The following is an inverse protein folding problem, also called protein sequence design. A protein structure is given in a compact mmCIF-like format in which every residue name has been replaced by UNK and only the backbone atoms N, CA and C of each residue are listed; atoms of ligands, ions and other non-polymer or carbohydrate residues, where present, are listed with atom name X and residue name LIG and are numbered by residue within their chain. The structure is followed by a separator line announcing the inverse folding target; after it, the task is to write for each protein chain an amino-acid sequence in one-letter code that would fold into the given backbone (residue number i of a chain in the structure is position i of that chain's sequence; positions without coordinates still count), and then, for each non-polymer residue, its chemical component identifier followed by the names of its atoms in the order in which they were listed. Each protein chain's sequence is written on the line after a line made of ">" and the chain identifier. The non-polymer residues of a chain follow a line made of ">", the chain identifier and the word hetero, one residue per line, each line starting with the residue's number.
data_IF_125753428470
#
_entry.id   IF_125753428470
#
_cell.length_a   1.000
_cell.length_b   1.000
_cell.length_c   1.000
_cell.angle_alpha   90.00
_cell.angle_beta   90.00
_cell.angle_gamma   90.00
#
_symmetry.space_group_name_H-M   'P 1'
#
loop_
_entity.id
_entity.type
_entity.pdbx_description
1 polymer ?
#
# COMPACT_ATOMS: atom_id res chain seq x y z
N UNK A 1 -0.37 9.90 -1.63
CA UNK A 1 -1.35 9.54 -0.77
C UNK A 1 -1.61 7.94 -0.79
N UNK A 2 -2.22 7.65 -2.13
CA UNK A 2 -3.28 6.45 -2.66
C UNK A 2 -1.75 5.07 -2.14
N UNK A 3 -0.80 4.89 -2.35
CA UNK A 3 -0.08 4.04 -1.94
C UNK A 3 0.67 3.99 -0.69
N UNK A 4 0.27 4.54 0.53
CA UNK A 4 -0.02 4.67 1.88
C UNK A 4 -0.84 4.19 2.38
N UNK A 5 -2.21 4.85 2.32
CA UNK A 5 -3.38 3.89 2.29
C UNK A 5 -3.81 2.30 1.61
N UNK A 6 -3.61 2.45 0.60
CA UNK A 6 -3.33 1.00 -0.17
C UNK A 6 -2.59 -0.23 0.85
N UNK A 7 -1.33 0.55 1.82
CA UNK A 7 -0.19 -0.64 2.34
C UNK A 7 -0.77 -0.35 3.81
N UNK A 8 -1.27 0.77 4.51
CA UNK A 8 -2.04 0.58 5.55
C UNK A 8 -3.18 -0.68 5.44
N UNK A 9 -4.07 -0.59 4.61
CA UNK A 9 -4.84 -1.56 4.45
C UNK A 9 -4.66 -3.22 4.43
N UNK A 10 -3.67 -3.37 3.37
CA UNK A 10 -2.92 -4.73 3.62
C UNK A 10 -2.23 -4.76 4.97
N UNK A 11 -1.48 -4.05 6.00
CA UNK A 11 -0.92 -3.90 7.13
C UNK A 11 -2.01 -4.24 8.02
N UNK A 12 -3.08 -3.79 8.13
CA UNK A 12 -4.36 -3.82 9.25
C UNK A 12 -4.88 -5.53 8.81
N UNK A 13 -4.88 -5.71 7.21
CA UNK A 13 -5.27 -7.23 7.03
C UNK A 13 -4.39 -8.50 7.67
N UNK A 14 -3.05 -7.98 6.89
CA UNK A 14 -2.21 -9.10 7.74
C UNK A 14 -1.81 -9.31 9.25
N UNK A 15 -2.18 -8.16 9.83
CA UNK A 15 -2.31 -8.04 11.22
C UNK A 15 -3.24 -8.94 12.11
N UNK A 16 -5.00 -8.93 11.26
CA UNK A 16 -5.75 -9.49 11.70
C UNK A 16 -5.30 -11.43 11.61
N UNK A 17 -4.74 -11.44 10.46
CA UNK A 17 -4.66 -12.79 10.13
C UNK A 17 -3.01 -13.58 11.08
N UNK A 18 -2.59 -12.63 11.45
CA UNK A 18 -1.50 -13.26 12.33
C UNK A 18 -2.18 -13.13 13.95
N UNK A 19 -2.68 -12.25 14.22
CA UNK A 19 -3.79 -12.79 15.77
C UNK A 19 -4.77 -13.90 15.64
N UNK A 20 -4.97 -14.37 14.45
CA UNK A 20 -5.95 -15.18 14.04
C UNK A 20 -5.40 -16.54 13.75
N UNK A 21 -4.05 -16.49 13.38
CA UNK A 21 -3.05 -17.81 13.61
C UNK A 21 -2.28 -18.05 14.69
N UNK A 22 -2.11 -16.89 15.69
CA UNK A 22 -1.45 -17.16 16.83
C UNK A 22 -2.44 -17.63 17.71
N UNK A 23 -3.70 -17.32 17.80
CA UNK A 23 -4.68 -18.01 18.42
C UNK A 23 -5.21 -19.06 18.51
N UNK A 24 -5.22 -19.71 16.93
CA UNK A 24 -4.87 -21.20 16.69
C UNK A 24 -3.47 -22.04 16.94
N UNK A 25 -2.22 -21.07 16.72
CA UNK A 25 -1.29 -21.97 17.64
C UNK A 25 -1.65 -22.24 19.07
N UNK A 26 -2.15 -21.34 19.89
CA UNK A 26 -1.74 -21.18 21.21
C UNK A 26 -3.02 -22.48 21.48
N UNK A 27 -4.47 -22.54 20.92
CA UNK A 27 -5.26 -23.50 20.72
C UNK A 27 -4.58 -24.97 21.07
N UNK A 28 -3.78 -24.90 19.48
CA UNK A 28 -3.57 -26.31 19.31
C UNK A 28 -2.21 -27.15 20.00
N UNK A 29 -1.77 -26.20 20.74
CA UNK A 29 -0.48 -26.07 21.76
C UNK A 29 -1.12 -27.00 23.45
N UNK A 30 -1.88 -25.90 23.82
CA UNK A 30 -2.86 -26.26 24.76
C UNK A 30 -3.64 -27.76 24.49
N UNK A 31 -3.78 -27.95 23.52
CA UNK A 31 -4.56 -29.36 23.57
C UNK A 31 -3.56 -30.27 23.49
N UNK A 32 -2.13 -30.15 22.95
CA UNK A 32 -1.50 -31.16 23.30
C UNK A 32 -0.59 -31.63 24.57
N UNK A 33 -0.87 -30.17 25.19
CA UNK A 33 0.00 -30.28 26.68
C UNK A 33 -1.08 -30.71 27.49
N UNK A 34 -2.49 -30.67 27.66
CA UNK A 34 -3.12 -31.54 28.08
C UNK A 34 -2.96 -33.01 27.97
N UNK A 35 -3.27 -33.12 26.46
CA UNK A 35 -3.20 -34.95 26.87
C UNK A 35 -1.95 -35.18 26.62
N UNK A 36 -0.98 -34.92 26.14
CA UNK A 36 0.82 -35.28 27.01
C UNK A 36 0.58 -35.56 28.82
N UNK A 37 0.25 -34.29 29.71
CA UNK A 37 0.09 -34.48 30.64
C UNK A 37 -0.92 -35.39 31.21
N UNK A 38 -2.27 -35.80 30.81
CA UNK A 38 -2.98 -36.80 31.36
C UNK A 38 -1.75 -38.25 30.91
N UNK A 39 -1.30 -38.22 29.55
CA UNK A 39 -0.80 -39.65 29.50
C UNK A 39 0.28 -40.07 30.24
N UNK A 40 1.40 -38.36 31.06
CA UNK A 40 2.63 -38.97 32.34
C UNK A 40 1.57 -38.98 33.94
N UNK A 41 0.88 -38.59 33.68
CA UNK A 41 0.04 -38.67 35.38
C UNK A 41 -0.36 -40.35 35.11
N UNK A 42 -0.67 -40.40 34.14
CA UNK A 42 -1.25 -41.90 34.60
C UNK A 42 -0.12 -42.98 34.08
N UNK A 43 0.68 -42.85 33.55
CA UNK A 43 1.95 -43.74 33.77
C UNK A 43 3.16 -43.69 34.97
N UNK A 44 2.44 -42.23 35.65
CA UNK A 44 3.00 -42.33 36.73
C UNK A 44 2.23 -43.22 37.87
N UNK A 45 0.82 -42.84 38.16
CA UNK A 45 0.04 -43.55 38.97
C UNK A 45 0.20 -45.10 38.27
N UNK A 46 -0.06 -45.80 37.27
CA UNK A 46 0.25 -46.78 37.21
C UNK A 46 1.82 -47.84 37.39
N UNK A 47 2.80 -46.81 37.33
CA UNK A 47 4.28 -47.46 37.99
C UNK A 47 4.18 -47.59 39.12
N UNK A 48 3.12 -46.42 40.31
CA UNK A 48 3.22 -46.32 41.49
C UNK A 48 2.45 -47.52 42.03
N UNK A 49 1.08 -48.08 41.24
CA UNK A 49 0.49 -49.22 41.68
C UNK A 49 0.82 -50.34 41.69
N UNK A 50 1.43 -50.59 40.24
CA UNK A 50 2.53 -51.48 39.85
C UNK A 50 3.28 -52.17 41.10
N UNK A 51 4.29 -50.93 41.53
CA UNK A 51 5.44 -51.42 42.89
C UNK A 51 4.45 -51.90 43.83
N UNK A 52 3.12 -51.19 44.30
CA UNK A 52 2.47 -51.98 45.27
C UNK A 52 1.80 -53.33 45.05
N UNK A 53 1.58 -53.69 44.03
CA UNK A 53 1.15 -54.92 43.76
C UNK A 53 2.47 -55.95 43.94
N UNK A 54 3.53 -55.59 43.17
CA UNK A 54 5.06 -56.57 43.50
C UNK A 54 5.26 -56.45 45.00
N UNK A 55 5.21 -55.71 45.87
CA UNK A 55 5.24 -55.15 47.29
C UNK A 55 3.99 -56.27 48.03
N UNK A 56 2.80 -56.52 47.58
CA UNK A 56 2.31 -57.19 48.27
C UNK A 56 2.17 -58.56 47.47
N UNK A 57 2.36 -58.81 46.78
CA UNK A 57 2.39 -60.14 46.36
C UNK A 57 3.44 -61.43 46.96
N UNK A 58 5.10 -60.52 46.88
CA UNK A 58 6.36 -60.44 47.65
C UNK A 58 5.88 -60.70 49.25
N UNK A 59 4.65 -60.05 49.73
CA UNK A 59 4.51 -60.60 51.27
C UNK A 59 3.73 -61.47 51.18
N UNK A 60 2.65 -62.23 50.37
CA UNK A 60 2.25 -63.33 50.41
C UNK A 60 2.98 -64.20 50.35
N UNK A 61 3.85 -63.81 49.20
CA UNK A 61 4.66 -64.98 48.58
C UNK A 61 5.93 -65.61 50.34
N UNK A 62 6.07 -64.54 50.99
CA UNK A 62 7.24 -64.73 52.28
C UNK A 62 6.41 -65.41 53.23
N UNK A 63 4.21 -65.18 53.20
CA UNK A 63 3.94 -65.47 54.20
C UNK A 63 3.93 -67.20 54.04
N UNK A 64 3.68 -67.46 52.63
CA UNK A 64 3.25 -68.93 52.60
C UNK A 64 4.85 -69.52 52.93
N UNK A 65 5.68 -68.93 52.46
CA UNK A 65 7.25 -69.68 52.74
C UNK A 65 7.21 -69.92 54.80
N UNK A 66 6.44 -68.96 55.42
CA UNK A 66 6.77 -69.02 56.87
C UNK A 66 5.78 -70.41 57.27
N UNK A 67 4.85 -70.11 56.43
CA UNK A 67 3.63 -71.15 56.71
C UNK A 67 3.89 -72.42 56.66
N UNK A 68 4.87 -72.80 55.58
CA UNK A 68 5.53 -73.94 54.80
C UNK A 68 6.48 -74.32 56.02
N UNK A 69 6.83 -73.66 56.51
CA UNK A 69 8.51 -73.67 57.59
C UNK A 69 7.25 -74.82 59.10
N UNK A 70 6.29 -73.77 59.28
CA UNK A 70 5.59 -74.13 60.60
C UNK A 70 4.70 -75.58 60.16
N UNK A 71 4.73 -75.90 58.72
CA UNK A 71 4.01 -77.63 58.97
C UNK A 71 5.32 -78.83 58.63
N UNK A 72 6.47 -77.87 58.37
CA UNK A 72 7.72 -78.69 58.33
C UNK A 72 8.20 -78.89 59.64
N UNK A 73 8.37 -77.68 60.61
CA UNK A 73 8.78 -77.97 61.93
C UNK A 73 7.47 -78.80 62.66
N UNK A 74 6.85 -79.87 62.32
CA UNK A 74 5.77 -80.19 63.17
C UNK A 74 6.61 -81.18 64.48
N UNK A 75 7.56 -81.79 64.01
CA UNK A 75 8.30 -82.30 64.62
C UNK A 75 8.79 -82.12 66.34
N UNK A 76 8.98 -80.24 66.05
CA UNK A 76 9.79 -79.66 66.73
C UNK A 76 8.65 -79.16 68.39
N UNK A 77 7.21 -79.30 67.78
CA UNK A 77 6.23 -79.23 68.88
C UNK A 77 5.89 -79.93 69.64
N UNK A 78 6.12 -80.13 71.52
CA UNK A 78 5.59 -81.07 72.15
C UNK A 78 4.86 -81.18 72.10
N UNK A 79 3.07 -80.73 71.94
CA UNK A 79 1.88 -80.87 71.81
C UNK A 79 1.40 -80.48 70.62
N UNK A 80 -0.31 -81.18 70.21
CA UNK A 80 -0.52 -80.81 68.91
C UNK A 80 -1.45 -79.27 69.18
N UNK A 81 -1.48 -78.69 70.55
CA UNK A 81 -2.37 -78.06 70.19
C UNK A 81 -1.53 -76.59 69.94
N UNK A 82 -0.07 -76.56 70.48
CA UNK A 82 0.66 -75.70 70.36
C UNK A 82 1.31 -75.47 68.78
N UNK A 83 1.44 -76.61 68.08
CA UNK A 83 1.72 -76.61 66.72
C UNK A 83 0.25 -75.95 65.78
N UNK A 84 -1.28 -76.56 65.99
CA UNK A 84 -2.12 -76.14 65.77
C UNK A 84 -1.82 -74.35 65.71
N UNK A 85 -2.02 -73.81 66.97
CA UNK A 85 -2.24 -72.26 67.33
C UNK A 85 -1.20 -72.11 66.44
N UNK A 86 -0.06 -72.56 65.99
CA UNK A 86 1.30 -71.70 65.29
C UNK A 86 0.95 -71.51 63.31
N UNK A 87 0.25 -72.92 63.13
CA UNK A 87 -0.36 -72.94 61.93
C UNK A 87 -1.35 -71.84 61.56
N UNK A 88 -2.13 -71.79 62.84
CA UNK A 88 -3.38 -70.94 62.57
C UNK A 88 -2.74 -69.35 62.06
N UNK A 89 -1.64 -68.43 63.26
CA UNK A 89 -1.09 -67.69 62.93
C UNK A 89 -0.43 -67.58 62.16
N UNK A 90 0.21 -68.18 61.31
CA UNK A 90 0.66 -68.39 60.10
C UNK A 90 -0.24 -68.19 59.01
N UNK A 91 -1.11 -68.86 59.20
CA UNK A 91 -2.42 -68.82 58.42
C UNK A 91 -3.12 -67.91 57.76
N UNK A 92 -3.43 -66.45 59.46
CA UNK A 92 -3.74 -65.03 59.31
C UNK A 92 -2.90 -64.42 58.31
N UNK A 93 -1.75 -64.46 58.98
CA UNK A 93 -0.64 -63.79 58.17
C UNK A 93 -0.71 -63.97 56.57
N UNK A 94 -1.38 -65.09 55.89
CA UNK A 94 -1.55 -65.53 55.05
C UNK A 94 -2.61 -64.80 54.07
N UNK A 95 -3.89 -64.52 54.75
CA UNK A 95 -5.29 -64.12 53.91
C UNK A 95 -5.22 -62.60 54.25
N UNK A 96 -4.14 -61.89 55.48
CA UNK A 96 -4.35 -60.69 55.75
C UNK A 96 -3.06 -59.89 54.33
N UNK A 97 -2.27 -60.89 54.08
CA UNK A 97 -1.46 -60.52 52.96
C UNK A 97 -2.23 -60.39 51.67
N UNK A 98 -3.42 -61.87 51.58
CA UNK A 98 -3.90 -61.78 50.36
C UNK A 98 -4.84 -60.56 50.12
N UNK A 99 -5.85 -60.22 51.34
CA UNK A 99 -6.57 -59.10 51.84
C UNK A 99 -5.61 -57.71 51.10
N UNK A 100 -4.37 -57.51 51.40
CA UNK A 100 -3.64 -56.77 51.15
C UNK A 100 -3.26 -56.78 49.33
N UNK A 101 -2.96 -57.54 48.99
CA UNK A 101 -2.91 -58.36 47.54
C UNK A 101 -4.23 -57.96 46.90
N UNK A 102 -5.35 -58.59 46.87
CA UNK A 102 -6.32 -57.66 46.58
C UNK A 102 -6.63 -56.64 46.53
N UNK A 103 -6.14 -55.76 47.53
CA UNK A 103 -6.70 -54.20 47.68
C UNK A 103 -5.97 -53.65 46.44
N UNK A 104 -4.52 -53.89 46.57
CA UNK A 104 -3.41 -53.72 45.59
C UNK A 104 -3.62 -53.46 44.21
N UNK A 105 -4.16 -54.57 43.61
CA UNK A 105 -4.71 -55.05 42.19
C UNK A 105 -5.93 -54.50 42.04
N UNK A 106 -6.93 -54.18 43.07
CA UNK A 106 -7.95 -53.39 42.80
C UNK A 106 -7.26 -51.68 42.14
N UNK A 107 -6.81 -51.22 43.07
CA UNK A 107 -6.01 -49.76 42.91
C UNK A 107 -5.55 -49.84 41.06
N UNK A 108 -4.39 -51.34 40.95
CA UNK A 108 -3.88 -51.22 39.69
C UNK A 108 -4.88 -50.97 38.68
N UNK A 109 -6.01 -51.74 39.00
CA UNK A 109 -7.12 -52.13 37.85
C UNK A 109 -7.78 -50.83 37.84
N UNK A 110 -7.81 -50.08 38.69
CA UNK A 110 -8.46 -48.62 38.45
C UNK A 110 -7.66 -47.36 38.20
N UNK A 111 -6.26 -47.35 38.04
CA UNK A 111 -5.10 -46.62 37.33
C UNK A 111 -5.32 -47.16 35.95
N UNK A 112 -5.33 -48.55 35.67
CA UNK A 112 -5.13 -48.66 34.04
C UNK A 112 -6.55 -48.23 33.31
N UNK A 113 -8.08 -48.28 34.13
CA UNK A 113 -8.92 -47.74 33.30
C UNK A 113 -9.10 -46.17 33.35
N UNK A 114 -8.44 -45.68 33.77
CA UNK A 114 -8.26 -44.21 33.10
C UNK A 114 -8.07 -43.89 31.31
N UNK A 115 -8.78 -43.96 31.03
CA UNK A 115 -8.42 -43.05 29.26
C UNK A 115 -7.26 -42.09 29.64
N UNK A 116 -6.52 -42.49 28.28
CA UNK A 116 -5.54 -41.42 27.68
C UNK A 116 -5.38 -41.20 26.35
N UNK A 117 -5.22 -40.35 25.53
CA UNK A 117 -4.90 -40.51 24.35
C UNK A 117 -4.19 -41.47 23.77
N UNK A 118 -4.34 -42.11 22.87
CA UNK A 118 -3.84 -42.98 22.11
C UNK A 118 -3.06 -42.23 21.32
N UNK A 119 -1.24 -43.41 21.28
CA UNK A 119 -0.07 -42.83 20.73
C UNK A 119 -0.13 -42.00 19.44
N UNK A 120 -0.88 -42.49 18.83
CA UNK A 120 -1.22 -41.82 17.09
C UNK A 120 -2.27 -40.74 17.32
N UNK A 121 -3.07 -40.41 18.00
CA UNK A 121 -3.97 -39.54 18.53
C UNK A 121 -2.82 -38.03 19.40
N UNK A 122 -2.12 -38.84 20.05
CA UNK A 122 -1.01 -37.54 20.36
C UNK A 122 0.02 -36.88 20.25
N UNK A 123 0.40 -38.16 18.92
CA UNK A 123 0.94 -37.80 17.31
C UNK A 123 0.56 -37.04 16.34
N UNK A 124 -0.96 -37.12 16.66
CA UNK A 124 -1.64 -36.07 15.87
C UNK A 124 -1.85 -34.95 16.52
N UNK A 125 -2.21 -34.62 17.66
CA UNK A 125 -2.24 -33.38 18.45
C UNK A 125 -0.79 -32.65 17.91
N UNK A 126 0.20 -33.23 18.79
CA UNK A 126 1.50 -32.69 18.64
C UNK A 126 1.89 -32.10 17.08
N UNK A 127 1.14 -32.90 15.68
CA UNK A 127 1.55 -32.58 14.36
C UNK A 127 0.91 -31.14 14.47
N UNK A 128 -0.21 -31.14 14.27
CA UNK A 128 -1.25 -29.92 14.65
C UNK A 128 -1.07 -28.58 15.03
N UNK A 129 -0.21 -28.68 16.72
CA UNK A 129 0.87 -27.62 17.30
C UNK A 129 1.70 -27.39 16.60
N UNK A 130 2.18 -28.09 16.21
CA UNK A 130 3.71 -27.84 15.10
C UNK A 130 3.31 -26.53 13.84
N UNK A 131 2.35 -27.40 12.91
CA UNK A 131 1.72 -27.10 11.75
C UNK A 131 1.60 -25.62 12.25
N UNK A 132 0.44 -25.33 13.19
CA UNK A 132 -0.31 -24.15 13.91
C UNK A 132 1.11 -23.36 14.16
N UNK A 133 1.99 -23.16 14.62
CA UNK A 133 3.08 -22.69 15.01
C UNK A 133 3.89 -21.90 14.12
N UNK A 134 4.09 -23.07 12.85
CA UNK A 134 5.00 -22.52 11.76
C UNK A 134 4.00 -21.34 10.81
N UNK A 135 2.54 -22.00 10.90
CA UNK A 135 1.24 -20.69 10.70
C UNK A 135 1.72 -19.39 11.11
N UNK A 136 1.39 -19.55 12.28
CA UNK A 136 1.56 -18.28 13.09
C UNK A 136 3.17 -17.75 12.90
N UNK A 137 4.41 -18.35 12.75
CA UNK A 137 5.42 -17.69 12.13
C UNK A 137 5.15 -16.79 10.86
N UNK A 138 5.14 -17.71 9.81
CA UNK A 138 4.80 -17.09 8.24
C UNK A 138 3.71 -15.95 8.84
N UNK A 139 2.96 -15.83 9.35
CA UNK A 139 1.52 -14.37 9.60
C UNK A 139 2.31 -13.30 9.92
N UNK A 140 3.10 -13.37 11.12
CA UNK A 140 4.32 -12.62 11.58
C UNK A 140 4.80 -12.10 11.07
N UNK A 141 5.61 -12.73 10.08
CA UNK A 141 6.69 -12.39 8.96
C UNK A 141 5.78 -11.10 8.19
N UNK A 142 4.97 -12.01 7.48
CA UNK A 142 3.99 -11.04 6.46
C UNK A 142 3.38 -9.73 7.46
N UNK A 143 3.03 -9.75 8.64
CA UNK A 143 2.57 -8.52 9.35
C UNK A 143 3.41 -7.82 9.65
N UNK A 144 4.92 -7.83 10.03
CA UNK A 144 6.09 -7.22 9.76
C UNK A 144 6.28 -6.76 8.81
N UNK A 145 6.42 -7.31 7.95
CA UNK A 145 6.78 -6.45 6.38
C UNK A 145 5.79 -5.69 6.15
N UNK A 146 4.11 -5.86 5.69
CA UNK A 146 3.36 -5.28 5.44
C UNK A 146 3.56 -3.67 6.69
N UNK A 147 3.92 -3.69 7.90
CA UNK A 147 4.13 -2.97 8.66
C UNK A 147 5.27 -1.52 8.19
N UNK A 148 6.67 -2.23 7.80
CA UNK A 148 7.57 -1.98 6.81
C UNK A 148 7.29 -0.91 5.77
N UNK A 149 6.21 -1.37 5.21
CA UNK A 149 5.54 -0.79 3.89
C UNK A 149 4.76 0.22 4.21
N UNK A 150 4.34 -0.37 4.97
CA UNK A 150 3.43 1.00 5.66
C UNK A 150 4.97 2.23 5.86
N UNK A 151 5.62 2.10 6.79
CA UNK A 151 6.35 3.21 7.28
C UNK A 151 7.19 3.71 5.99
N UNK A 152 7.80 2.71 4.97
CA UNK A 152 7.90 3.35 3.77
C UNK A 152 7.48 4.59 3.02
N UNK A 153 6.17 3.97 3.12
CA UNK A 153 5.15 4.86 1.94
C UNK A 153 4.45 5.86 3.16
N UNK A 154 4.72 5.97 3.93
CA UNK A 154 4.14 7.32 4.99
C UNK A 154 5.94 8.39 4.69
N UNK A 155 6.64 7.65 4.38
CA UNK A 155 8.26 8.68 4.56
C UNK A 155 8.29 9.03 3.33
N UNK A 156 7.71 8.31 1.92
CA UNK A 156 7.63 8.84 0.88
C UNK A 156 6.53 10.29 0.54
N UNK A 157 5.22 9.83 1.06
CA UNK A 157 4.09 11.09 1.51
C UNK A 157 5.02 12.48 1.86
N UNK A 158 5.73 12.24 3.26
CA UNK A 158 6.12 13.47 4.08
C UNK A 158 7.09 14.10 3.11
N UNK A 159 8.42 13.46 2.41
CA UNK A 159 8.95 13.91 1.37
C UNK A 159 9.03 14.69 0.57
N UNK A 160 8.34 14.34 -0.36
CA UNK A 160 7.16 14.87 -1.12
C UNK A 160 6.41 15.96 -0.92
N UNK A 161 5.71 15.86 -0.06
CA UNK A 161 5.25 17.08 0.83
C UNK A 161 6.02 18.41 1.68
N UNK A 162 7.07 18.33 1.71
CA UNK A 162 8.23 18.79 1.95
C UNK A 162 8.81 19.57 0.55
N UNK A 163 8.89 18.61 -0.06
CA UNK A 163 9.63 19.02 -1.75
C UNK A 163 8.57 20.50 -2.09
N UNK A 164 7.27 19.94 -2.21
CA UNK A 164 6.37 21.30 -2.61
C UNK A 164 6.41 22.22 -2.29
N UNK A 165 6.71 22.11 -0.78
CA UNK A 165 6.92 23.27 0.48
C UNK A 165 7.60 24.20 0.36
N UNK A 166 8.80 23.75 -0.34
CA UNK A 166 9.84 24.52 -0.59
C UNK A 166 10.17 25.02 -2.19
N UNK A 167 9.28 24.23 -2.86
CA UNK A 167 8.45 25.16 -4.43
C UNK A 167 7.56 25.74 -4.43
N UNK A 168 7.10 25.83 -3.58
CA UNK A 168 5.82 26.82 -3.33
C UNK A 168 6.40 28.44 -2.52
N UNK A 169 7.69 27.85 -1.69
CA UNK A 169 8.06 29.31 -1.03
C UNK A 169 8.99 30.16 -2.44
N UNK A 170 9.59 29.17 -3.13
CA UNK A 170 10.10 29.54 -4.27
C UNK A 170 9.40 30.11 -5.38
N UNK A 171 8.68 29.72 -5.64
CA UNK A 171 7.38 30.34 -6.92
C UNK A 171 6.93 31.34 -5.84
N UNK A 172 6.35 31.58 -4.75
CA UNK A 172 6.35 32.87 -3.84
C UNK A 172 7.12 34.30 -4.26
N UNK A 173 8.60 33.44 -4.02
CA UNK A 173 9.91 34.54 -3.94
C UNK A 173 10.00 35.25 -5.44
N UNK A 174 9.93 34.18 -7.01
CA UNK A 174 10.27 34.68 -7.76
C UNK A 174 8.73 35.21 -8.50
N UNK A 175 7.37 35.21 -8.18
CA UNK A 175 6.93 36.33 -7.77
C UNK A 175 6.51 37.50 -7.83
N UNK A 176 6.88 38.09 -6.88
CA UNK A 176 7.64 38.77 -6.17
C UNK A 176 8.80 39.63 -7.31
N UNK A 177 10.02 39.52 -7.58
CA UNK A 177 11.11 39.49 -8.47
C UNK A 177 10.32 39.63 -9.58
N UNK A 178 9.42 38.72 -10.30
CA UNK A 178 8.84 39.08 -11.53
C UNK A 178 7.81 40.62 -11.11
N UNK A 179 7.16 40.79 -10.99
CA UNK A 179 6.03 41.57 -10.10
C UNK A 179 7.25 43.11 -10.06
N UNK A 180 8.51 42.89 -9.14
CA UNK A 180 9.24 44.00 -9.42
C UNK A 180 9.80 44.38 -10.79
N UNK A 181 10.26 43.69 -11.28
CA UNK A 181 10.83 43.54 -12.29
C UNK A 181 9.68 44.20 -13.72
N UNK A 182 8.36 43.42 -13.26
CA UNK A 182 7.49 44.84 -14.23
C UNK A 182 7.55 45.77 -14.15
N UNK A 183 7.41 45.92 -12.80
CA UNK A 183 7.34 47.71 -12.11
C UNK A 183 8.58 48.45 -12.68
N UNK A 184 9.69 47.78 -12.79
CA UNK A 184 10.59 48.47 -13.39
C UNK A 184 10.52 49.05 -14.97
N UNK A 185 9.93 48.05 -15.45
CA UNK A 185 9.97 48.08 -16.88
C UNK A 185 9.36 49.02 -16.99
N UNK A 186 7.79 48.84 -16.59
CA UNK A 186 6.58 49.53 -17.00
C UNK A 186 7.28 51.59 -16.51
N UNK A 187 8.04 51.45 -15.56
CA UNK A 187 8.58 52.80 -14.80
C UNK A 187 9.74 53.39 -16.07
N UNK A 188 10.60 52.06 -16.69
CA UNK A 188 10.87 52.93 -17.81
C UNK A 188 10.23 53.10 -19.44
N UNK A 189 9.16 52.32 -19.30
CA UNK A 189 8.72 52.56 -20.67
C UNK A 189 7.76 54.38 -20.58
N UNK A 190 7.09 54.14 -19.39
CA UNK A 190 6.96 56.06 -18.63
C UNK A 190 7.58 57.02 -19.34
N UNK A 191 9.17 56.80 -18.55
CA UNK A 191 10.08 57.72 -19.04
C UNK A 191 10.35 58.10 -20.44
N UNK A 192 10.59 56.61 -21.03
CA UNK A 192 10.68 57.17 -22.81
C UNK A 192 9.60 57.57 -23.16
N UNK A 193 8.01 57.25 -23.23
CA UNK A 193 7.75 58.56 -23.25
C UNK A 193 7.33 59.70 -23.37
N UNK A 194 8.02 60.40 -22.78
CA UNK A 194 8.00 61.63 -22.06
C UNK A 194 10.17 61.96 -22.29
N UNK A 195 10.29 61.99 -23.48
CA UNK A 195 11.90 62.11 -23.40
C UNK A 195 12.33 62.37 -25.40
N UNK A 196 12.44 63.39 -25.31
CA UNK A 196 13.04 63.89 -27.06
C UNK A 196 13.42 62.68 -27.41
N UNK A 197 13.03 62.42 -28.73
CA UNK A 197 13.32 61.49 -29.57
C UNK A 197 14.84 61.34 -30.14
N UNK A 198 15.54 62.20 -29.82
CA UNK A 198 17.03 62.44 -30.13
C UNK A 198 18.11 62.10 -28.98
N UNK A 199 17.27 61.57 -27.49
CA UNK A 199 17.94 61.99 -26.67
C UNK A 199 17.72 59.96 -25.75
N UNK A 200 17.12 59.46 -26.47
CA UNK A 200 16.50 57.72 -26.31
C UNK A 200 17.77 56.67 -25.75
N UNK A 201 18.39 56.99 -26.77
CA UNK A 201 19.52 55.54 -26.88
C UNK A 201 19.87 54.98 -25.52
N UNK A 202 20.28 55.81 -24.42
CA UNK A 202 20.43 54.96 -22.90
C UNK A 202 19.11 54.43 -22.17
N UNK A 203 18.00 55.03 -22.15
CA UNK A 203 16.91 54.32 -22.05
C UNK A 203 15.78 53.28 -22.61
N UNK A 204 16.52 53.23 -24.00
CA UNK A 204 16.02 52.25 -24.98
C UNK A 204 16.87 51.14 -24.40
N UNK A 205 18.04 51.21 -24.64
CA UNK A 205 19.76 49.94 -23.94
C UNK A 205 19.18 49.28 -22.73
N UNK A 206 18.28 50.36 -21.58
CA UNK A 206 17.96 50.18 -20.14
C UNK A 206 16.62 49.02 -20.14
N UNK A 207 15.80 49.86 -20.83
CA UNK A 207 14.57 48.74 -21.56
C UNK A 207 14.58 47.24 -21.73
N UNK A 208 15.44 47.26 -23.12
CA UNK A 208 15.37 46.32 -23.37
C UNK A 208 16.45 44.89 -22.25
N UNK A 209 17.38 45.40 -21.95
CA UNK A 209 17.94 45.10 -20.49
C UNK A 209 16.67 44.15 -19.42
N UNK A 210 16.39 45.39 -19.50
CA UNK A 210 15.04 45.45 -17.87
C UNK A 210 13.84 44.38 -18.68
N UNK A 211 13.49 44.31 -20.03
CA UNK A 211 12.72 43.49 -20.88
C UNK A 211 13.05 41.75 -20.77
N UNK A 212 14.51 41.44 -21.16
CA UNK A 212 15.19 40.32 -21.11
C UNK A 212 14.99 39.38 -19.98
N UNK A 213 15.60 40.43 -18.85
CA UNK A 213 15.86 39.67 -17.38
C UNK A 213 13.73 39.32 -16.86
N UNK A 214 13.26 40.29 -17.28
CA UNK A 214 11.55 40.20 -16.97
C UNK A 214 11.05 38.74 -17.79
N UNK A 215 11.68 38.54 -18.80
CA UNK A 215 11.32 37.37 -19.44
C UNK A 215 11.66 36.18 -18.88
N UNK A 216 12.96 36.52 -18.81
CA UNK A 216 14.11 35.17 -17.79
C UNK A 216 13.30 34.84 -16.82
N UNK A 217 12.88 36.08 -15.38
CA UNK A 217 11.89 35.37 -14.53
C UNK A 217 10.53 34.66 -14.60
N UNK A 218 9.64 35.19 -15.51
CA UNK A 218 8.73 34.76 -15.94
C UNK A 218 8.73 33.21 -16.64
N UNK A 219 10.05 32.84 -17.50
CA UNK A 219 10.29 31.71 -17.73
C UNK A 219 10.49 30.69 -16.56
N UNK A 220 11.17 31.14 -15.98
CA UNK A 220 11.71 30.54 -14.89
C UNK A 220 10.50 30.20 -13.57
N UNK A 221 9.51 30.81 -13.32
CA UNK A 221 8.20 30.66 -12.74
C UNK A 221 7.43 29.81 -12.94
N UNK A 222 7.17 30.14 -14.53
CA UNK A 222 6.61 29.00 -15.62
C UNK A 222 6.88 27.41 -15.11
N UNK A 223 8.35 27.36 -15.15
CA UNK A 223 9.12 25.96 -14.99
C UNK A 223 8.79 25.22 -13.69
N UNK A 224 8.82 26.49 -12.90
CA UNK A 224 8.31 25.77 -11.26
C UNK A 224 7.22 25.87 -11.12
N UNK A 225 6.37 26.45 -11.16
CA UNK A 225 4.75 26.31 -11.53
C UNK A 225 4.74 24.48 -12.09
N UNK A 226 4.95 24.37 -13.63
CA UNK A 226 4.75 23.24 -14.01
C UNK A 226 5.27 22.03 -13.47
N UNK A 227 6.60 22.20 -12.60
CA UNK A 227 7.06 21.22 -11.51
C UNK A 227 6.45 20.72 -10.40
N UNK A 228 5.50 21.84 -10.40
CA UNK A 228 4.73 21.94 -8.48
C UNK A 228 3.58 21.33 -9.15
N UNK A 229 2.80 21.27 -10.19
CA UNK A 229 1.95 20.71 -10.90
C UNK A 229 1.92 19.35 -10.68
N UNK A 230 3.18 18.74 -11.52
CA UNK A 230 3.43 17.32 -11.66
C UNK A 230 3.77 16.49 -10.28
N UNK A 231 4.26 17.22 -9.18
CA UNK A 231 4.64 16.71 -7.91
C UNK A 231 3.11 16.82 -6.95
N UNK A 232 2.03 17.74 -7.35
CA UNK A 232 0.65 17.64 -6.73
C UNK A 232 0.15 16.64 -7.28
N UNK A 233 0.06 16.36 -8.40
CA UNK A 233 -0.51 15.11 -9.45
C UNK A 233 0.01 14.07 -8.84
N UNK A 234 1.36 13.15 -8.59
CA UNK A 234 2.07 12.51 -8.00
C UNK A 234 1.50 12.30 -6.56
N UNK A 235 0.98 13.33 -5.46
CA UNK A 235 0.91 13.24 -4.00
C UNK A 235 -0.70 12.37 -4.24
N UNK A 236 -1.72 13.49 -4.79
CA UNK A 236 -3.06 13.24 -5.28
C UNK A 236 -3.41 13.02 -6.60
N UNK A 237 -3.19 11.80 -7.58
CA UNK A 237 -4.11 11.67 -8.64
C UNK A 237 -5.95 11.66 -8.37
N UNK A 238 -6.06 13.11 -8.40
CA UNK A 238 -7.93 12.95 -8.19
C UNK A 238 -8.17 12.81 -9.31
N UNK A 239 -8.34 10.99 -8.80
CA UNK A 239 -9.03 10.48 -10.24
C UNK A 239 -8.55 10.61 -11.75
N UNK A 240 -7.20 11.77 -12.20
CA UNK A 240 -7.30 12.18 -13.35
C UNK A 240 -6.44 10.90 -13.70
N UNK A 241 -7.19 10.80 -15.30
CA UNK A 241 -6.83 9.79 -16.17
C UNK A 241 -5.10 10.14 -16.66
N UNK A 242 -4.34 9.14 -17.18
CA UNK A 242 -3.44 9.59 -17.69
C UNK A 242 -3.59 10.57 -19.31
N UNK A 243 -4.33 10.23 -19.90
CA UNK A 243 -5.23 11.52 -20.79
C UNK A 243 -5.63 12.21 -20.30
N UNK A 244 -5.79 12.29 -19.06
CA UNK A 244 -5.92 14.57 -18.67
C UNK A 244 -4.88 14.62 -18.77
N UNK A 245 -3.94 13.83 -18.16
CA UNK A 245 -2.16 14.35 -17.89
C UNK A 245 -1.92 14.77 -19.33
N UNK A 246 -1.87 14.27 -20.30
CA UNK A 246 -1.32 14.17 -21.57
C UNK A 246 -2.06 15.15 -22.44
N UNK A 247 -3.57 15.54 -22.16
CA UNK A 247 -4.18 16.80 -22.54
C UNK A 247 -3.30 18.15 -21.87
N UNK A 248 -3.64 18.08 -20.81
CA UNK A 248 -2.78 19.25 -19.83
C UNK A 248 -1.48 19.29 -20.61
N UNK A 249 -0.38 18.48 -20.56
CA UNK A 249 0.87 19.12 -21.25
C UNK A 249 0.61 18.95 -22.60
N UNK A 250 -0.05 19.27 -23.28
CA UNK A 250 -0.45 19.33 -24.92
C UNK A 250 -0.50 20.78 -24.40
N UNK A 251 -1.88 21.21 -23.89
CA UNK A 251 -2.31 22.80 -23.51
C UNK A 251 -1.34 23.36 -23.36
N UNK A 252 -0.54 22.84 -22.22
CA UNK A 252 1.05 23.90 -21.80
C UNK A 252 1.46 24.11 -22.91
N UNK A 253 2.04 23.01 -24.15
CA UNK A 253 2.70 23.19 -25.08
C UNK A 253 2.06 23.88 -25.91
N UNK A 254 0.85 24.24 -25.99
CA UNK A 254 -0.08 24.98 -27.23
C UNK A 254 0.29 26.60 -26.41
N UNK A 255 0.07 26.71 -25.26
CA UNK A 255 0.47 28.17 -24.84
C UNK A 255 1.46 28.60 -24.72
N UNK A 256 2.88 27.95 -24.67
CA UNK A 256 4.23 28.65 -25.06
C UNK A 256 4.05 28.80 -26.20
N UNK A 257 3.41 27.97 -27.34
CA UNK A 257 3.28 28.55 -28.86
C UNK A 257 2.58 29.68 -29.21
N UNK A 258 1.78 29.60 -28.00
CA UNK A 258 0.66 31.40 -28.80
C UNK A 258 1.45 32.37 -28.31
N UNK A 259 2.09 32.68 -26.74
CA UNK A 259 2.93 33.41 -26.46
C UNK A 259 4.06 33.48 -27.40
N UNK A 260 5.09 32.59 -28.07
CA UNK A 260 5.81 32.53 -29.04
C UNK A 260 5.69 33.37 -30.12
N UNK A 261 4.13 32.91 -30.99
CA UNK A 261 3.80 34.08 -32.20
C UNK A 261 3.31 35.08 -32.16
N UNK A 262 2.73 35.25 -30.78
CA UNK A 262 1.99 36.55 -30.44
C UNK A 262 3.68 38.03 -30.15
N UNK A 263 4.37 37.16 -29.98
CA UNK A 263 5.76 38.21 -29.39
C UNK A 263 6.33 38.32 -31.08
N UNK A 264 6.06 37.88 -32.18
CA UNK A 264 6.71 37.60 -33.46
C UNK A 264 5.47 38.49 -34.43
N UNK A 265 4.44 38.23 -33.67
CA UNK A 265 3.53 38.97 -34.44
C UNK A 265 3.76 40.68 -34.10
N UNK A 266 3.89 40.90 -32.63
CA UNK A 266 4.20 42.23 -32.30
C UNK A 266 5.65 42.77 -33.09
N UNK A 267 6.37 42.41 -33.05
CA UNK A 267 7.93 42.52 -33.69
C UNK A 267 7.58 42.54 -34.96
N UNK A 268 6.81 41.93 -35.79
CA UNK A 268 6.80 42.35 -37.31
C UNK A 268 5.54 43.58 -37.61
N UNK A 269 4.78 43.56 -36.56
CA UNK A 269 3.83 45.04 -36.52
C UNK A 269 4.82 46.51 -36.27
N UNK A 270 5.59 46.44 -35.02
CA UNK A 270 6.81 47.39 -35.23
C UNK A 270 7.78 47.58 -36.81
N UNK A 271 8.10 46.31 -37.33
CA UNK A 271 8.81 46.58 -38.20
C UNK A 271 7.82 46.62 -39.46
N UNK A 272 6.68 46.94 -39.63
CA UNK A 272 5.87 47.23 -40.63
C UNK A 272 5.83 48.74 -40.54
N UNK A 273 5.42 49.27 -39.50
CA UNK A 273 5.26 50.56 -38.64
C UNK A 273 6.70 51.37 -39.12
N UNK A 274 7.66 50.77 -38.50
CA UNK A 274 9.16 51.22 -39.44
C UNK A 274 9.04 51.56 -40.73
N UNK A 275 8.14 50.97 -41.31
CA UNK A 275 8.80 50.78 -42.98
C UNK A 275 7.99 51.70 -43.43
N UNK A 276 6.75 51.74 -42.97
CA UNK A 276 5.19 52.87 -43.31
C UNK A 276 5.93 54.17 -43.00
N UNK A 277 6.92 54.56 -41.39
CA UNK A 277 7.55 56.02 -41.48
C UNK A 277 8.38 56.28 -42.91
N UNK A 278 9.59 55.57 -43.08
CA UNK A 278 10.17 55.46 -44.25
C UNK A 278 9.25 55.72 -45.19
N UNK A 279 8.57 54.63 -45.86
CA UNK A 279 8.13 55.41 -47.12
C UNK A 279 7.21 56.77 -46.95
N UNK A 280 6.20 56.91 -45.56
CA UNK A 280 6.21 58.64 -45.65
C UNK A 280 7.38 59.17 -46.07
N UNK A 281 8.66 59.39 -45.86
CA UNK A 281 9.94 60.57 -46.14
C UNK A 281 10.38 60.17 -47.36
N UNK A 282 10.53 59.43 -47.77
CA UNK A 282 11.13 58.63 -48.96
C UNK A 282 11.06 59.70 -50.36
N UNK A 283 11.60 60.78 -50.78
CA UNK A 283 11.95 62.04 -52.11
C UNK A 283 12.30 60.81 -53.08
N UNK A 284 12.37 59.82 -53.52
CA UNK A 284 13.20 59.16 -54.94
C UNK A 284 12.36 58.33 -55.25
N UNK A 285 11.94 57.76 -56.31
CA UNK A 285 11.12 56.92 -56.54
C UNK A 285 11.76 55.49 -57.08
N UNK A 286 12.84 55.38 -56.68
CA UNK A 286 13.64 53.96 -56.97
C UNK A 286 13.89 53.25 -55.19
N UNK A 287 14.20 53.87 -54.82
CA UNK A 287 14.11 53.42 -53.28
C UNK A 287 12.39 53.03 -52.49
N UNK A 288 11.70 53.95 -52.82
CA UNK A 288 10.32 53.68 -52.81
C UNK A 288 9.67 52.59 -52.72
N UNK A 289 10.11 52.07 -54.61
CA UNK A 289 9.65 50.38 -55.10
C UNK A 289 10.03 49.34 -54.34
N UNK A 290 11.80 49.25 -53.92
CA UNK A 290 12.26 48.14 -52.59
C UNK A 290 11.31 48.46 -51.85
N UNK A 291 11.09 49.64 -50.84
CA UNK A 291 10.68 49.87 -49.71
C UNK A 291 9.02 49.20 -50.04
N UNK A 292 8.53 49.56 -50.69
CA UNK A 292 6.97 49.34 -50.82
C UNK A 292 6.77 47.09 -50.82
N UNK A 293 7.94 46.80 -51.79
CA UNK A 293 7.93 45.33 -52.25
C UNK A 293 8.41 44.64 -50.42
N UNK A 294 9.17 45.35 -49.69
CA UNK A 294 9.80 44.76 -48.18
C UNK A 294 8.43 45.31 -47.37
N UNK A 295 7.51 45.97 -47.58
CA UNK A 295 6.31 46.10 -46.77
C UNK A 295 5.55 45.22 -46.85
N UNK A 296 5.48 45.06 -48.32
CA UNK A 296 4.29 44.18 -48.75
C UNK A 296 4.61 42.32 -48.74
N UNK A 297 6.23 42.29 -48.24
CA UNK A 297 6.10 41.26 -48.26
C UNK A 297 6.34 40.78 -46.50
N UNK A 298 6.48 41.82 -45.67
CA UNK A 298 6.10 41.88 -44.08
C UNK A 298 4.76 41.84 -43.76
N UNK A 299 3.76 42.73 -44.25
CA UNK A 299 2.17 42.34 -44.15
C UNK A 299 1.75 40.91 -44.21
N UNK A 300 2.62 40.57 -45.68
CA UNK A 300 2.23 38.60 -46.02
C UNK A 300 2.91 38.14 -44.92
N UNK A 301 4.08 38.37 -44.21
CA UNK A 301 4.11 37.58 -43.25
C UNK A 301 3.19 37.54 -41.74
N UNK A 302 3.15 38.97 -41.48
CA UNK A 302 2.11 38.93 -40.41
C UNK A 302 0.66 38.43 -40.59
N UNK A 303 0.19 38.71 -41.80
CA UNK A 303 -1.02 37.75 -41.99
C UNK A 303 -1.12 36.72 -42.07
N UNK A 304 0.01 35.44 -42.13
CA UNK A 304 0.39 34.36 -42.43
C UNK A 304 0.29 34.43 -40.75
N UNK A 305 1.36 34.61 -39.69
CA UNK A 305 1.29 34.68 -38.31
C UNK A 305 0.12 34.85 -37.78
N UNK A 306 -0.27 35.94 -37.97
CA UNK A 306 -1.78 35.73 -37.47
C UNK A 306 -2.92 34.87 -37.70
N UNK A 307 -3.20 34.34 -38.79
CA UNK A 307 -3.63 32.95 -39.43
C UNK A 307 -3.02 32.10 -38.39
N UNK A 308 -1.82 31.83 -38.38
CA UNK A 308 -1.26 30.83 -37.47
C UNK A 308 -1.99 30.86 -35.89
N UNK A 309 -1.86 32.20 -35.57
CA UNK A 309 -1.82 32.36 -33.74
C UNK A 309 -3.36 32.21 -34.03
N UNK A 310 -4.07 32.82 -34.69
CA UNK A 310 -6.09 32.45 -34.67
C UNK A 310 -6.61 30.51 -34.56
N UNK A 311 -5.66 30.17 -35.13
CA UNK A 311 -5.72 28.20 -35.53
C UNK A 311 -5.30 28.06 -34.17
N UNK A 312 -4.15 28.46 -33.85
CA UNK A 312 -4.01 28.46 -32.26
C UNK A 312 -4.76 28.58 -30.84
N UNK A 313 -5.61 29.59 -31.17
CA UNK A 313 -6.61 30.12 -29.60
C UNK A 313 -7.47 29.56 -30.52
N UNK A 314 -8.01 28.57 -31.66
CA UNK A 314 -9.35 28.07 -31.60
C UNK A 314 -9.30 26.63 -31.12
N UNK A 315 -7.49 26.52 -30.93
CA UNK A 315 -7.59 24.95 -30.80
C UNK A 315 -7.25 25.22 -28.94
N UNK A 316 -7.31 25.99 -28.11
CA UNK A 316 -7.28 26.52 -27.23
C UNK A 316 -8.28 26.84 -26.52
N UNK A 317 -9.73 27.29 -27.16
CA UNK A 317 -11.04 27.11 -26.85
C UNK A 317 -11.59 26.84 -27.84
N UNK A 318 -12.33 25.86 -28.25
CA UNK A 318 -13.16 25.25 -28.80
C UNK A 318 -14.93 25.67 -28.34
N UNK A 319 -15.20 26.84 -28.66
CA UNK A 319 -16.58 27.38 -28.19
C UNK A 319 -16.66 26.66 -27.21
N UNK A 320 -17.53 27.28 -26.00
CA UNK A 320 -18.16 27.43 -25.05
C UNK A 320 -19.02 25.90 -24.99
N UNK A 321 -18.54 25.02 -25.12
CA UNK A 321 -19.26 23.58 -24.30
C UNK A 321 -19.35 23.57 -23.10
N UNK A 322 -19.98 23.25 -22.29
CA UNK A 322 -19.62 22.95 -21.03
C UNK A 322 -19.51 21.50 -20.93
N UNK A 323 -17.97 20.95 -19.79
CA UNK A 323 -18.45 19.56 -19.69
C UNK A 323 -19.43 18.23 -19.86
N UNK A 324 -20.51 19.49 -19.27
CA UNK A 324 -21.95 18.99 -18.88
C UNK A 324 -22.23 18.63 -20.53
N UNK A 325 -22.56 19.51 -21.76
CA UNK A 325 -22.47 18.80 -23.30
C UNK A 325 -21.79 18.11 -23.76
N UNK A 326 -20.19 17.67 -23.12
CA UNK A 326 -19.62 16.73 -23.64
C UNK A 326 -20.10 15.35 -22.64
N UNK A 327 -20.21 15.42 -21.72
CA UNK A 327 -20.85 14.31 -20.99
C UNK A 327 -22.32 13.91 -21.83
N UNK A 328 -23.07 14.88 -22.18
CA UNK A 328 -23.98 14.59 -22.26
C UNK A 328 -24.34 13.80 -23.89
N UNK A 329 -23.41 14.24 -24.73
CA UNK A 329 -23.35 13.57 -26.15
C UNK A 329 -22.35 12.31 -25.97
N UNK A 330 -21.57 12.23 -24.95
CA UNK A 330 -21.00 10.36 -24.50
C UNK A 330 -22.40 9.82 -24.12
N UNK A 331 -23.10 10.29 -23.07
CA UNK A 331 -24.54 9.49 -22.46
C UNK A 331 -25.14 9.31 -23.67
N UNK A 332 -25.22 10.01 -24.57
CA UNK A 332 -26.21 9.89 -25.44
C UNK A 332 -25.09 8.84 -26.62
N UNK A 333 -24.12 8.55 -27.21
CA UNK A 333 -23.46 7.82 -27.77
C UNK A 333 -23.29 6.37 -27.07
N UNK A 334 -23.75 6.45 -25.75
CA UNK A 334 -23.87 5.19 -25.06
C UNK A 334 -25.33 4.37 -24.68
N UNK A 335 -25.98 5.30 -24.92
CA UNK A 335 -27.43 5.15 -24.86
C UNK A 335 -27.71 4.30 -26.27
N UNK A 336 -27.19 4.72 -27.42
CA UNK A 336 -27.54 4.33 -28.78
C UNK A 336 -26.60 2.67 -28.98
N UNK A 337 -25.62 2.85 -28.58
CA UNK A 337 -24.79 1.31 -28.32
C UNK A 337 -25.88 0.43 -27.10
N UNK A 338 -26.45 0.94 -26.47
CA UNK A 338 -27.15 0.00 -25.33
C UNK A 338 -28.56 -0.61 -26.29
N UNK A 339 -29.05 0.38 -26.99
CA UNK A 339 -30.20 0.53 -27.69
C UNK A 339 -30.02 -0.83 -29.11
N UNK A 340 -28.60 -0.52 -29.64
CA UNK A 340 -28.32 -1.57 -30.93
C UNK A 340 -27.81 -3.03 -30.29
N UNK A 341 -27.68 -3.14 -29.19
CA UNK A 341 -27.30 -4.13 -28.25
C UNK A 341 -28.75 -4.80 -28.07
N UNK A 342 -29.62 -4.29 -27.45
CA UNK A 342 -31.07 -4.38 -27.02
C UNK A 342 -32.01 -4.73 -28.02
N UNK A 343 -31.96 -4.77 -29.51
CA UNK A 343 -32.54 -4.92 -30.82
C UNK A 343 -31.97 -5.92 -31.22
N UNK A 344 -30.37 -6.30 -30.94
CA UNK A 344 -29.79 -7.41 -31.27
C UNK A 344 -30.54 -8.68 -30.12
N UNK A 345 -30.46 -8.58 -29.15
CA UNK A 345 -31.07 -9.57 -28.01
C UNK A 345 -33.04 -9.93 -28.77
N UNK A 346 -33.51 -8.46 -29.28
CA UNK A 346 -34.78 -8.89 -29.24
C UNK A 346 -35.14 -9.86 -30.39
N UNK A 347 -33.81 -9.25 -31.71
CA UNK A 347 -33.74 -10.48 -32.98
C UNK A 347 -33.39 -11.74 -32.65
N UNK A 348 -32.40 -11.98 -31.46
CA UNK A 348 -32.38 -13.57 -31.23
C UNK A 348 -33.50 -14.22 -30.36
N UNK A 349 -34.08 -13.64 -29.55
CA UNK A 349 -35.17 -13.81 -28.92
C UNK A 349 -36.41 -14.56 -30.09
N UNK A 350 -36.99 -12.99 -30.92
CA UNK A 350 -37.76 -13.47 -31.61
C UNK A 350 -37.47 -14.71 -32.92
N UNK A 351 -35.90 -15.26 -32.74
CA UNK A 351 -35.85 -16.64 -33.58
C UNK A 351 -35.82 -17.65 -32.74
N UNK A 352 -35.94 -17.42 -31.60
CA UNK A 352 -35.94 -18.88 -30.61
C UNK A 352 -37.83 -18.92 -30.32
N UNK A 353 -38.52 -17.92 -30.45
CA UNK A 353 -39.87 -18.19 -30.41
C UNK A 353 -41.00 -18.70 -31.94
N UNK A 354 -40.00 -18.58 -33.25
CA UNK A 354 -40.49 -19.04 -34.15
C UNK A 354 -39.97 -20.26 -34.13
#
# INVERSE_FOLDING_TARGET
>A
EKKYEEAKTKADTAKKDYETAKKKAEDAQKKYDEDQKKTEEKAKKEKEAAKKVDDASLAVQKAYVEYRKVQESRSNYRNRSDYNKKLAEAQVKIDEANKKLTAANNEFKTVRAVVVPEPNALAETKKKAEEAKAEEVVAKKKSDKAAQEVEVAKKEVEAKELEIEKLQDEISTLEQEVATAQHQVDNLKKLLAGVDPDDTEAIEAKLKKGEAELNAKQAELAKKQTGLEKLLDSLDPEGKTQDELDKEAAEAELNKKVESLQNKVADLEKEISNLEILLGGADSEDDTAALQNKLAAKKAELAKKQTELEKLLDSLDPEGKTQDELDKEAAEAELDKKADELQNKVADLEKEIS
#
